data_IF_025069302643
#
_entry.id   IF_025069302643
#
_cell.length_a   1.000
_cell.length_b   1.000
_cell.length_c   1.000
_cell.angle_alpha   90.00
_cell.angle_beta   90.00
_cell.angle_gamma   90.00
#
_symmetry.space_group_name_H-M   'P 1'
#
loop_
_entity.id
_entity.type
_entity.pdbx_description
1 polymer ?
#
# COMPACT_ATOMS: atom_id res chain seq x y z
N UNK A 1 -0.13 -8.50 -9.73
CA UNK A 1 0.62 -8.06 -7.98
C UNK A 1 -0.68 -7.76 -7.05
N UNK A 2 0.05 -7.56 -6.03
CA UNK A 2 -0.92 -7.38 -4.50
C UNK A 2 0.03 -6.01 -3.94
N UNK A 3 -0.39 -4.76 -4.10
CA UNK A 3 0.13 -3.32 -3.71
C UNK A 3 -0.02 -3.72 -1.57
N UNK A 4 0.98 -4.06 -0.88
CA UNK A 4 0.56 -4.17 0.65
C UNK A 4 0.91 -3.10 1.37
N UNK A 5 -0.60 -2.78 2.12
CA UNK A 5 -0.59 -1.25 2.52
C UNK A 5 0.05 -1.81 3.85
N UNK A 6 0.68 -0.12 4.40
CA UNK A 6 1.60 -0.32 5.77
C UNK A 6 0.68 -0.75 6.77
N UNK A 7 -0.75 -0.75 6.70
CA UNK A 7 -1.29 -1.44 7.80
C UNK A 7 -1.20 -2.83 8.24
N UNK A 8 -1.18 -3.56 6.81
CA UNK A 8 -0.41 -5.19 7.01
C UNK A 8 0.66 -5.63 7.63
N UNK A 9 1.67 -4.89 6.80
CA UNK A 9 3.12 -4.89 7.32
C UNK A 9 3.49 -4.89 8.90
N UNK A 10 2.66 -3.56 9.20
CA UNK A 10 2.49 -2.80 10.46
C UNK A 10 1.92 -4.21 11.89
N UNK A 11 0.80 -4.95 10.94
CA UNK A 11 0.04 -5.83 11.58
C UNK A 11 1.22 -7.02 12.08
N UNK A 12 1.88 -7.46 11.11
CA UNK A 12 2.18 -8.74 10.58
C UNK A 12 3.43 -8.78 11.32
N UNK A 13 4.32 -7.20 11.38
CA UNK A 13 5.47 -7.50 12.04
C UNK A 13 5.22 -7.60 13.71
N UNK A 14 4.42 -6.91 14.01
CA UNK A 14 3.84 -6.51 15.76
C UNK A 14 3.26 -7.88 16.03
N UNK A 15 1.86 -8.35 15.40
CA UNK A 15 1.78 -9.41 16.16
C UNK A 15 2.47 -10.94 15.76
N UNK A 16 3.25 -11.01 15.17
CA UNK A 16 4.00 -12.32 15.35
C UNK A 16 3.03 -13.58 14.00
N UNK A 17 2.97 -14.30 14.99
CA UNK A 17 1.99 -15.41 14.16
C UNK A 17 0.79 -15.32 13.77
N UNK A 18 -0.05 -14.65 12.80
CA UNK A 18 -0.87 -14.78 12.30
C UNK A 18 -1.76 -14.48 11.29
N UNK A 19 -2.70 -14.50 10.47
CA UNK A 19 -3.49 -14.86 9.57
C UNK A 19 -2.92 -14.18 8.08
N UNK A 20 -2.51 -12.69 8.76
CA UNK A 20 -1.96 -11.53 7.85
C UNK A 20 -0.83 -11.96 7.53
N UNK A 21 -0.07 -12.70 8.43
CA UNK A 21 0.86 -12.87 8.29
C UNK A 21 1.95 -14.19 7.35
N UNK A 22 1.11 -14.63 7.91
CA UNK A 22 0.93 -16.68 7.01
C UNK A 22 0.15 -15.85 5.44
N UNK A 23 -0.51 -15.13 5.05
CA UNK A 23 -0.94 -14.76 3.64
C UNK A 23 0.36 -14.32 3.25
N UNK A 24 0.69 -13.00 3.90
CA UNK A 24 2.07 -12.01 2.88
C UNK A 24 2.95 -12.89 2.92
N UNK A 25 3.35 -13.51 3.67
CA UNK A 25 4.33 -14.66 3.49
C UNK A 25 4.21 -15.39 2.19
N UNK A 26 3.21 -16.30 2.08
CA UNK A 26 2.34 -16.79 0.72
C UNK A 26 2.68 -15.70 -0.43
N UNK A 27 1.98 -14.56 -0.67
CA UNK A 27 2.19 -13.74 -1.34
C UNK A 27 3.67 -12.97 -1.57
N UNK A 28 4.58 -12.90 -0.85
CA UNK A 28 5.86 -13.17 -0.78
C UNK A 28 7.01 -14.49 -1.71
N UNK A 29 6.50 -15.29 -1.20
CA UNK A 29 6.81 -16.44 -2.06
C UNK A 29 6.76 -16.63 -3.33
N UNK A 30 5.33 -16.08 -3.81
CA UNK A 30 4.98 -16.31 -4.52
C UNK A 30 5.29 -14.85 -5.70
N UNK A 31 6.11 -14.22 -5.72
CA UNK A 31 6.50 -13.21 -5.80
C UNK A 31 5.32 -12.43 -6.55
N UNK A 32 3.97 -12.07 -5.79
CA UNK A 32 2.79 -11.24 -5.69
C UNK A 32 2.81 -10.02 -4.96
N UNK A 33 3.69 -10.08 -4.06
CA UNK A 33 3.84 -8.51 -3.73
C UNK A 33 4.58 -7.35 -4.25
N UNK A 34 3.93 -6.43 -4.20
CA UNK A 34 4.66 -5.15 -4.29
C UNK A 34 4.39 -3.48 -3.50
N UNK A 35 5.65 -2.79 -3.30
CA UNK A 35 5.99 -2.26 -2.55
C UNK A 35 5.52 -0.72 -3.20
N UNK A 36 4.77 -0.59 -2.39
CA UNK A 36 4.43 1.38 -2.85
C UNK A 36 5.27 2.30 -2.10
N UNK A 37 6.24 3.40 -2.90
CA UNK A 37 7.39 4.06 -1.74
C UNK A 37 7.21 4.43 -1.32
N UNK A 38 5.84 4.69 -0.53
CA UNK A 38 4.95 5.61 0.18
C UNK A 38 5.13 4.48 1.61
N UNK A 39 4.60 3.25 1.60
CA UNK A 39 4.96 2.09 2.38
C UNK A 39 6.05 1.75 2.68
N UNK A 40 6.92 1.87 1.99
CA UNK A 40 8.49 1.66 2.38
C UNK A 40 9.12 3.06 3.37
N UNK A 41 8.56 3.96 2.86
CA UNK A 41 8.95 5.24 3.70
C UNK A 41 8.51 5.12 5.17
N UNK A 42 6.86 4.88 5.14
CA UNK A 42 6.16 4.71 6.74
C UNK A 42 7.19 3.90 7.08
N UNK A 43 7.67 2.58 6.65
CA UNK A 43 8.17 1.39 7.31
C UNK A 43 9.34 1.73 8.25
N UNK A 44 10.06 2.33 7.13
CA UNK A 44 11.34 2.64 7.53
C UNK A 44 11.54 3.45 8.58
N UNK A 45 10.32 4.83 8.71
CA UNK A 45 9.79 5.86 9.74
C UNK A 45 9.87 5.42 10.79
N UNK A 46 8.91 4.02 11.27
CA UNK A 46 8.37 3.71 12.26
C UNK A 46 9.20 2.61 12.58
N UNK A 47 10.44 2.18 11.92
CA UNK A 47 11.10 1.11 12.52
C UNK A 47 12.59 1.84 13.52
N UNK A 48 13.11 1.20 14.70
CA UNK A 48 13.98 1.59 15.48
C UNK A 48 15.03 2.15 14.54
N UNK A 49 16.18 2.55 15.36
CA UNK A 49 17.71 2.83 14.36
C UNK A 49 18.10 1.66 13.74
N UNK A 50 18.31 0.43 14.98
CA UNK A 50 18.90 -0.75 14.83
C UNK A 50 18.16 -1.76 13.86
N UNK A 51 17.00 -1.68 14.44
CA UNK A 51 16.41 -2.25 13.31
C UNK A 51 16.11 -1.56 11.67
N UNK A 52 16.46 -0.66 11.36
CA UNK A 52 16.07 0.03 9.99
C UNK A 52 16.68 -0.78 9.11
N UNK A 53 18.28 -0.77 9.37
CA UNK A 53 19.01 -1.47 7.99
C UNK A 53 18.75 -2.61 7.92
N UNK A 54 18.37 -3.73 8.51
CA UNK A 54 17.85 -4.89 8.14
C UNK A 54 16.64 -4.61 7.53
N UNK A 55 15.20 -4.31 7.84
CA UNK A 55 14.24 -3.60 7.35
C UNK A 55 14.54 -3.35 5.52
N UNK A 56 15.54 -2.27 5.47
CA UNK A 56 15.72 -1.97 4.64
C UNK A 56 16.40 -3.05 3.34
N UNK A 57 16.91 -3.41 3.49
CA UNK A 57 17.47 -4.67 3.07
C UNK A 57 16.34 -5.61 2.51
N UNK A 58 15.40 -5.99 3.80
CA UNK A 58 14.22 -6.80 3.32
C UNK A 58 13.27 -6.51 2.53
N UNK A 59 13.05 -4.71 2.58
CA UNK A 59 11.95 -4.44 1.71
C UNK A 59 12.60 -4.30 0.57
N UNK A 60 14.13 -3.37 0.00
CA UNK A 60 14.88 -4.10 -1.35
C UNK A 60 14.89 -5.15 -1.90
N UNK A 61 14.31 -6.37 -1.69
CA UNK A 61 14.34 -7.45 -2.73
C UNK A 61 12.74 -6.89 -3.56
N UNK A 62 11.55 -6.53 -2.29
CA UNK A 62 10.42 -6.38 -3.42
C UNK A 62 10.65 -5.35 -4.82
N UNK A 63 9.70 -5.63 -5.36
CA UNK A 63 9.56 -4.58 -6.68
C UNK A 63 9.07 -3.16 -6.26
N UNK A 64 9.68 -2.18 -6.43
CA UNK A 64 9.07 -0.95 -5.94
C UNK A 64 8.72 -0.46 -6.51
N UNK A 65 6.98 0.54 -6.54
CA UNK A 65 6.95 1.37 -7.28
C UNK A 65 6.33 2.77 -7.23
N UNK A 66 7.04 3.41 -8.02
CA UNK A 66 7.08 4.90 -8.01
C UNK A 66 6.06 5.97 -9.08
N UNK A 67 5.87 6.91 -8.40
CA UNK A 67 5.01 8.18 -9.17
C UNK A 67 5.85 8.47 -10.26
N UNK A 68 5.01 8.96 -11.09
CA UNK A 68 5.52 9.93 -11.99
C UNK A 68 4.87 10.58 -12.45
N UNK A 69 4.60 11.91 -13.46
CA UNK A 69 3.69 12.64 -13.51
C UNK A 69 2.38 12.45 -13.95
N UNK A 70 2.09 11.34 -14.65
CA UNK A 70 0.81 11.28 -14.57
C UNK A 70 0.23 10.56 -13.30
N UNK A 71 1.10 10.29 -12.26
CA UNK A 71 0.69 9.38 -11.10
C UNK A 71 -0.21 10.71 -10.24
N UNK A 72 0.62 11.66 -10.33
CA UNK A 72 0.46 13.12 -9.97
C UNK A 72 -0.56 13.68 -10.57
N UNK A 73 -1.40 13.25 -11.89
CA UNK A 73 -2.18 14.16 -12.48
C UNK A 73 -3.51 13.29 -12.22
N UNK A 74 -3.14 11.54 -11.98
CA UNK A 74 -4.27 10.98 -11.25
C UNK A 74 -5.19 11.32 -10.01
N UNK A 75 -3.93 11.23 -9.21
CA UNK A 75 -4.55 12.00 -7.95
C UNK A 75 -4.97 13.24 -7.73
N UNK A 76 -4.30 14.21 -8.83
CA UNK A 76 -5.31 15.26 -8.65
C UNK A 76 -6.75 15.13 -8.86
N UNK A 77 -7.31 14.33 -9.90
CA UNK A 77 -8.57 14.08 -10.45
C UNK A 77 -9.04 13.20 -9.66
N UNK A 78 -8.27 12.82 -8.73
CA UNK A 78 -9.11 11.91 -7.56
C UNK A 78 -10.15 12.93 -6.44
N UNK A 79 -8.98 14.00 -6.24
CA UNK A 79 -9.60 14.86 -5.52
C UNK A 79 -10.70 15.81 -5.48
N UNK A 80 -11.02 15.88 -6.40
CA UNK A 80 -12.26 16.60 -7.15
C UNK A 80 -13.30 15.47 -7.04
N UNK A 81 -13.29 14.39 -7.65
CA UNK A 81 -13.94 12.91 -7.54
C UNK A 81 -14.86 12.73 -6.00
N UNK A 82 -13.11 12.68 -4.88
CA UNK A 82 -13.99 12.53 -3.77
C UNK A 82 -14.72 13.70 -2.96
N UNK A 83 -14.00 14.87 -3.09
CA UNK A 83 -14.81 15.79 -2.90
C UNK A 83 -15.89 16.08 -3.36
N UNK A 84 -16.43 16.05 -4.45
CA UNK A 84 -17.72 15.76 -5.26
C UNK A 84 -19.00 14.32 -4.55
N UNK A 85 -18.03 13.78 -3.91
CA UNK A 85 -18.86 12.81 -3.17
C UNK A 85 -18.87 12.97 -1.72
N UNK A 86 -18.56 14.15 -1.05
CA UNK A 86 -18.04 14.34 0.16
C UNK A 86 -17.25 13.81 0.86
N UNK A 87 -16.09 12.90 0.55
CA UNK A 87 -14.81 12.40 1.32
C UNK A 87 -13.74 13.08 0.97
N UNK A 88 -13.13 12.31 1.64
CA UNK A 88 -11.25 12.98 1.88
C UNK A 88 -10.21 11.98 2.11
N UNK A 89 -9.69 11.98 1.41
CA UNK A 89 -8.47 10.95 2.08
C UNK A 89 -6.87 11.27 2.37
N UNK A 90 -6.25 10.76 2.69
CA UNK A 90 -5.04 11.28 3.16
C UNK A 90 -3.62 10.59 2.11
N UNK A 91 -3.20 11.77 1.72
CA UNK A 91 -2.06 11.81 1.06
C UNK A 91 -1.38 11.09 0.63
N UNK A 92 -1.24 9.86 1.76
CA UNK A 92 -0.30 8.19 1.94
C UNK A 92 -1.58 7.80 0.88
N UNK A 93 -2.29 7.42 1.56
CA UNK A 93 -3.64 6.37 1.17
C UNK A 93 -3.65 6.78 -0.41
N UNK A 94 -3.69 7.94 -1.12
CA UNK A 94 -4.18 8.47 -2.36
C UNK A 94 -3.26 7.97 -3.52
N UNK A 95 -1.79 8.33 -2.75
CA UNK A 95 -0.23 7.60 -3.60
C UNK A 95 -0.10 6.29 -3.97
N UNK A 96 -0.71 5.36 -2.54
CA UNK A 96 -0.71 3.73 -2.81
C UNK A 96 -2.17 3.70 -3.50
N UNK A 97 -2.78 4.34 -3.31
CA UNK A 97 -3.87 3.84 -4.40
C UNK A 97 -3.43 3.87 -5.69
N UNK A 98 -3.03 5.25 -6.08
CA UNK A 98 -2.94 5.34 -7.68
C UNK A 98 -1.73 4.58 -7.89
N UNK A 99 -0.90 3.95 -7.58
CA UNK A 99 -0.03 3.31 -7.85
C UNK A 99 -0.11 1.79 -8.10
N UNK A 100 -0.80 1.84 -7.36
CA UNK A 100 -1.98 0.49 -7.67
C UNK A 100 -2.48 0.43 -9.04
N UNK A 101 -3.40 1.36 -8.85
CA UNK A 101 -4.38 1.51 -10.28
C UNK A 101 -3.63 1.75 -11.47
N UNK A 102 -2.66 2.42 -11.29
CA UNK A 102 -1.58 2.47 -12.52
C UNK A 102 -0.94 1.44 -12.95
N UNK A 103 -0.84 0.35 -11.79
CA UNK A 103 -0.22 -0.79 -12.16
C UNK A 103 -1.15 -2.07 -12.41
N UNK A 104 -2.02 -1.96 -12.39
CA UNK A 104 -3.56 -3.10 -12.75
C UNK A 104 -3.12 -3.79 -11.23
N UNK A 105 -2.75 -3.45 -10.43
CA UNK A 105 -2.55 -4.59 -8.86
C UNK A 105 -3.94 -3.83 -7.86
N UNK A 106 -4.12 -5.25 -7.45
CA UNK A 106 -4.97 -5.04 -6.35
C UNK A 106 -4.48 -4.50 -4.99
N UNK A 107 -5.15 -3.84 -3.91
CA UNK A 107 -4.62 -3.27 -2.98
C UNK A 107 -5.12 -4.11 -2.02
N UNK A 108 -4.38 -4.27 -0.95
CA UNK A 108 -4.36 -5.41 0.41
C UNK A 108 -3.82 -4.54 1.60
N UNK A 109 -5.08 -3.69 2.27
CA UNK A 109 -5.06 -2.98 3.42
C UNK A 109 -6.06 -3.57 4.66
N UNK A 110 -5.75 -3.18 5.79
CA UNK A 110 -6.47 -3.35 6.83
C UNK A 110 -7.36 -1.62 7.14
N UNK A 111 -7.28 -0.64 6.64
CA UNK A 111 -7.64 0.10 7.06
C UNK A 111 -8.86 0.47 6.23
N UNK A 112 -9.93 1.16 6.51
CA UNK A 112 -11.41 1.31 5.82
C UNK A 112 -11.60 1.86 4.81
N UNK A 113 -9.91 3.20 4.92
CA UNK A 113 -10.29 4.38 4.01
C UNK A 113 -10.01 3.26 2.61
N UNK A 114 -9.23 2.29 2.37
CA UNK A 114 -9.39 1.78 0.94
C UNK A 114 -10.87 1.19 0.71
N UNK A 115 -11.31 0.88 1.48
CA UNK A 115 -12.56 0.15 1.11
C UNK A 115 -13.75 1.64 0.97
N UNK A 116 -13.32 2.49 1.14
CA UNK A 116 -13.90 4.41 0.86
C UNK A 116 -13.40 4.33 -0.77
N UNK A 117 -11.97 4.31 -0.95
CA UNK A 117 -11.86 4.22 -2.42
C UNK A 117 -12.30 3.27 -3.45
N UNK A 118 -12.08 2.13 -2.76
CA UNK A 118 -13.08 1.33 -3.84
C UNK A 118 -14.19 1.71 -4.03
N UNK A 119 -15.07 2.02 -3.46
CA UNK A 119 -16.08 2.18 -3.59
C UNK A 119 -16.64 3.48 -4.61
N UNK A 120 -15.89 4.52 -4.78
CA UNK A 120 -15.55 5.61 -5.65
C UNK A 120 -14.91 5.11 -6.92
N UNK A 121 -14.52 3.92 -6.83
CA UNK A 121 -13.78 3.08 -8.16
C UNK A 121 -12.09 3.06 -8.64
N UNK A 122 -12.03 3.99 -7.40
CA UNK A 122 -9.95 4.30 -7.12
C UNK A 122 -9.25 3.00 -7.16
N UNK A 123 -9.31 2.12 -6.71
CA UNK A 123 -9.02 0.93 -6.33
C UNK A 123 -9.80 -0.32 -6.59
N UNK A 124 -9.10 -1.25 -6.77
CA UNK A 124 -9.56 -3.09 -6.42
C UNK A 124 -9.14 -3.39 -5.80
N UNK A 125 -9.58 -4.45 -4.49
CA UNK A 125 -9.24 -4.81 -3.16
C UNK A 125 -8.59 -6.01 -3.43
N UNK A 126 -7.76 -6.43 -2.78
CA UNK A 126 -7.55 -8.00 -2.04
C UNK A 126 -7.82 -8.31 -1.36
N UNK A 127 -8.87 -9.92 -1.42
CA UNK A 127 -9.57 -10.21 -0.09
C UNK A 127 -8.78 -11.71 -0.11
N UNK A 128 -8.07 -11.48 0.95
CA UNK A 128 -7.30 -12.98 1.24
C UNK A 128 -8.54 -13.89 2.03
#
# INVERSE_FOLDING_TARGET
MIVVDTSVWVRTLRAGASKEADTLRALLDADEASLAVPVRIELLTGASRLDRPRLRRSLSALPILYPSDDTWRLIDGWVDVAGGAGQRFGFGDLLIGALARETGSLVWSLDADFERMSGLGFVDLYEP
#
